data_IF_946239325084
#
_entry.id   IF_946239325084
#
_cell.length_a   1.000
_cell.length_b   1.000
_cell.length_c   1.000
_cell.angle_alpha   90.00
_cell.angle_beta   90.00
_cell.angle_gamma   90.00
#
_symmetry.space_group_name_H-M   'P 1'
#
loop_
_entity.id
_entity.type
_entity.pdbx_description
1 polymer ?
#
# COMPACT_ATOMS: atom_id res chain seq x y z
N UNK A 1 14.48 19.19 6.64
CA UNK A 1 16.02 19.98 7.09
C UNK A 1 16.13 21.65 7.09
N UNK A 2 14.89 22.48 6.82
CA UNK A 2 14.85 23.77 7.27
C UNK A 2 14.73 24.13 8.98
N UNK A 3 14.01 22.88 9.08
CA UNK A 3 13.49 22.76 10.42
C UNK A 3 14.66 22.76 11.46
N UNK A 4 15.48 21.87 11.10
CA UNK A 4 16.27 21.75 11.86
C UNK A 4 17.55 23.01 12.14
N UNK A 5 17.93 23.22 10.55
CA UNK A 5 18.95 24.96 11.00
C UNK A 5 17.77 25.60 11.23
N UNK A 6 16.30 26.05 11.29
CA UNK A 6 16.23 27.19 12.35
C UNK A 6 16.14 26.67 13.72
N UNK A 7 16.65 25.65 14.04
CA UNK A 7 16.83 24.89 15.88
C UNK A 7 18.07 26.13 16.24
N UNK A 8 18.79 26.16 15.51
CA UNK A 8 20.37 26.28 15.76
C UNK A 8 20.22 27.58 16.09
N UNK A 9 20.80 27.98 17.12
CA UNK A 9 20.83 29.29 17.93
C UNK A 9 21.51 30.52 17.10
N UNK A 10 20.76 32.09 16.73
CA UNK A 10 21.24 32.88 15.94
C UNK A 10 20.83 33.01 14.85
N UNK A 11 20.22 32.02 13.91
CA UNK A 11 20.08 31.90 12.41
C UNK A 11 18.58 31.54 12.22
N UNK A 12 17.55 32.32 13.41
CA UNK A 12 16.13 32.22 13.12
C UNK A 12 15.67 33.59 12.95
N UNK A 13 15.00 34.34 12.10
CA UNK A 13 14.36 35.71 11.99
C UNK A 13 13.47 35.39 12.62
N UNK A 14 12.44 34.40 13.17
CA UNK A 14 11.38 34.35 13.72
C UNK A 14 11.33 32.89 14.75
N UNK A 15 10.55 33.53 15.75
CA UNK A 15 10.14 32.67 16.89
C UNK A 15 10.01 30.86 16.80
N UNK A 16 10.68 29.90 17.10
CA UNK A 16 10.93 28.84 16.78
C UNK A 16 9.48 28.13 16.40
N UNK A 17 8.26 28.43 17.05
CA UNK A 17 7.00 27.99 17.42
C UNK A 17 6.35 28.24 16.03
N UNK A 18 6.85 29.49 15.46
CA UNK A 18 6.10 29.88 13.84
C UNK A 18 6.37 29.18 13.00
N UNK A 19 7.58 27.94 12.89
CA UNK A 19 7.85 27.41 12.12
C UNK A 19 6.84 25.97 12.05
N UNK A 20 7.51 25.36 13.47
CA UNK A 20 6.68 24.07 13.65
C UNK A 20 5.37 23.93 13.77
N UNK A 21 4.77 24.76 14.27
CA UNK A 21 3.26 24.60 14.45
C UNK A 21 2.49 24.62 13.35
N UNK A 22 2.58 24.97 11.80
CA UNK A 22 1.60 24.53 10.60
C UNK A 22 1.95 23.45 10.16
N UNK A 23 3.40 22.84 9.98
CA UNK A 23 3.95 21.86 9.80
C UNK A 23 3.60 20.52 10.27
N UNK A 24 3.57 20.58 11.75
CA UNK A 24 2.80 19.63 12.67
C UNK A 24 1.41 19.66 12.19
N UNK A 25 0.71 20.64 11.50
CA UNK A 25 -0.92 20.40 11.45
C UNK A 25 -1.17 20.38 10.27
N UNK A 26 -0.62 20.60 9.16
CA UNK A 26 -0.55 19.61 8.30
C UNK A 26 0.03 18.21 7.73
N UNK A 27 1.23 17.49 8.54
CA UNK A 27 1.47 16.51 8.53
C UNK A 27 0.47 15.61 9.29
N UNK A 28 -0.17 15.96 10.51
CA UNK A 28 -1.40 15.53 11.30
C UNK A 28 -2.42 15.39 10.59
N UNK A 29 -3.19 16.44 9.81
CA UNK A 29 -4.15 16.24 8.90
C UNK A 29 -4.08 15.10 7.99
N UNK A 30 -3.04 15.32 7.50
CA UNK A 30 -2.30 14.01 6.19
C UNK A 30 -2.93 12.66 6.93
N UNK A 31 -1.46 12.19 8.14
CA UNK A 31 -1.96 11.28 8.54
C UNK A 31 -3.63 10.80 8.92
N UNK A 32 -4.32 11.97 9.72
CA UNK A 32 -5.47 11.36 9.86
C UNK A 32 -6.43 10.96 9.05
N UNK A 33 -5.63 11.55 7.78
CA UNK A 33 -7.03 11.30 6.54
C UNK A 33 -6.62 10.04 6.09
N UNK A 34 -5.06 9.77 5.87
CA UNK A 34 -4.47 8.21 5.19
C UNK A 34 -5.21 7.39 6.74
N UNK A 35 -4.97 7.66 8.27
CA UNK A 35 -5.75 6.29 8.51
C UNK A 35 -7.39 6.30 8.48
N UNK A 36 -7.63 7.43 7.95
CA UNK A 36 -9.20 6.93 8.00
C UNK A 36 -9.56 6.39 5.90
N UNK A 37 -8.41 6.47 5.70
CA UNK A 37 -8.82 5.51 4.43
C UNK A 37 -8.80 4.16 4.24
N UNK A 38 -7.41 4.00 5.29
CA UNK A 38 -7.21 2.45 5.60
C UNK A 38 -7.86 2.09 6.51
N UNK A 39 -8.69 2.85 7.56
CA UNK A 39 -9.79 1.91 8.59
C UNK A 39 -10.78 1.98 7.02
N UNK A 40 -11.30 2.63 6.71
CA UNK A 40 -12.42 2.72 5.41
C UNK A 40 -12.55 0.95 4.66
N UNK A 41 -10.90 0.74 4.24
CA UNK A 41 -10.61 -0.65 3.39
C UNK A 41 -10.70 -1.63 4.39
N UNK A 42 -9.57 -1.27 5.33
CA UNK A 42 -10.34 -2.64 6.60
C UNK A 42 -11.90 -3.27 6.67
N UNK A 43 -12.89 -1.99 6.97
CA UNK A 43 -14.30 -2.73 6.91
C UNK A 43 -14.24 -3.14 5.52
N UNK A 44 -14.26 -2.18 4.41
CA UNK A 44 -14.61 -3.28 3.11
C UNK A 44 -14.42 -4.54 3.14
N UNK A 45 -12.93 -4.72 3.38
CA UNK A 45 -12.00 -6.07 3.53
C UNK A 45 -13.05 -7.00 4.49
N UNK A 46 -13.31 -6.78 5.56
CA UNK A 46 -13.96 -7.28 7.02
C UNK A 46 -15.61 -7.89 6.03
N UNK A 47 -16.00 -6.86 5.78
CA UNK A 47 -17.58 -7.17 5.31
C UNK A 47 -17.38 -7.84 3.95
N UNK A 48 -16.59 -8.27 3.33
CA UNK A 48 -16.52 -9.11 2.04
C UNK A 48 -16.32 -10.61 3.02
N UNK A 49 -15.12 -10.40 3.69
CA UNK A 49 -14.70 -12.10 4.55
C UNK A 49 -15.91 -12.50 5.25
N UNK A 50 -16.74 -11.44 5.35
CA UNK A 50 -17.93 -12.17 7.18
C UNK A 50 -18.80 -12.04 5.61
N UNK A 51 -19.05 -12.43 4.52
CA UNK A 51 -20.18 -12.76 3.25
C UNK A 51 -20.19 -13.87 3.77
N UNK A 52 -21.43 -14.68 4.05
CA UNK A 52 -22.25 -15.72 3.81
C UNK A 52 -21.84 -16.95 2.62
N UNK A 53 -21.58 -18.01 2.74
CA UNK A 53 -21.82 -18.91 1.70
C UNK A 53 -22.42 -20.57 2.56
N UNK A 54 -23.11 -21.18 1.09
CA UNK A 54 -23.57 -22.58 2.28
C UNK A 54 -22.75 -23.68 1.93
N UNK A 55 -22.28 -24.19 2.77
CA UNK A 55 -21.11 -25.18 2.80
C UNK A 55 -20.89 -26.83 3.66
N UNK A 56 -20.69 -27.79 2.99
CA UNK A 56 -20.46 -28.57 3.53
C UNK A 56 -19.65 -28.62 4.54
N UNK A 57 -20.11 -28.90 5.77
CA UNK A 57 -18.97 -29.53 6.84
C UNK A 57 -18.77 -30.90 7.87
N UNK A 58 -18.41 -31.03 9.01
CA UNK A 58 -17.99 -32.62 8.96
C UNK A 58 -19.73 -33.05 9.55
N UNK A 59 -20.52 -31.46 10.05
CA UNK A 59 -21.90 -31.65 10.83
C UNK A 59 -23.25 -31.32 10.21
N UNK A 60 -22.39 -31.61 8.44
CA UNK A 60 -23.43 -31.42 7.65
C UNK A 60 -23.21 -30.23 6.47
N UNK A 61 -24.42 -29.90 6.02
CA UNK A 61 -24.42 -29.01 5.22
C UNK A 61 -25.05 -27.46 6.52
N UNK A 62 -24.02 -26.21 6.35
CA UNK A 62 -23.76 -25.28 7.36
C UNK A 62 -23.55 -24.14 6.47
N UNK A 63 -24.58 -22.78 6.56
CA UNK A 63 -23.92 -21.31 6.62
C UNK A 63 -22.95 -21.35 7.41
N UNK A 64 -21.92 -21.18 6.32
CA UNK A 64 -20.35 -20.57 6.99
C UNK A 64 -20.08 -18.92 6.50
N UNK A 65 -19.02 -18.21 6.89
CA UNK A 65 -18.65 -17.22 6.82
C UNK A 65 -17.46 -17.35 5.57
N UNK A 66 -17.19 -16.79 4.34
CA UNK A 66 -16.09 -16.88 3.25
C UNK A 66 -14.31 -16.84 4.19
N UNK A 67 -14.36 -16.34 5.13
CA UNK A 67 -12.90 -16.63 5.79
C UNK A 67 -12.87 -18.28 6.79
N UNK A 68 -13.92 -18.78 6.39
CA UNK A 68 -14.49 -20.04 6.95
C UNK A 68 -13.97 -21.12 6.05
N UNK A 69 -13.68 -21.16 4.61
CA UNK A 69 -14.14 -21.82 3.71
C UNK A 69 -12.65 -22.49 3.18
N UNK A 70 -12.54 -23.67 3.31
CA UNK A 70 -11.12 -24.28 3.04
C UNK A 70 -11.28 -25.00 1.77
N UNK A 71 -10.16 -25.51 1.18
CA UNK A 71 -9.98 -26.52 -0.43
C UNK A 71 -10.56 -27.94 -0.24
N UNK A 72 -11.14 -28.12 -0.91
CA UNK A 72 -11.92 -29.82 -0.81
C UNK A 72 -13.16 -29.64 -0.33
N UNK A 73 -13.13 -28.74 0.09
CA UNK A 73 -14.69 -28.46 0.59
C UNK A 73 -15.81 -28.20 0.18
N UNK A 74 -16.96 -29.11 -0.24
CA UNK A 74 -18.48 -29.05 -0.76
C UNK A 74 -19.40 -28.25 -0.51
N UNK A 75 -19.49 -26.99 -1.82
CA UNK A 75 -20.38 -25.43 -1.73
C UNK A 75 -21.48 -26.08 -2.58
N UNK A 76 -22.42 -25.00 -1.84
CA UNK A 76 -23.82 -24.92 -2.86
C UNK A 76 -23.68 -23.36 -2.99
N UNK A 77 -24.19 -22.98 -4.26
CA UNK A 77 -24.05 -21.61 -4.54
C UNK A 77 -25.28 -21.43 -5.03
N UNK A 78 -26.22 -20.50 -4.88
CA UNK A 78 -27.78 -20.69 -5.15
C UNK A 78 -28.18 -18.83 -5.99
N UNK A 79 -28.50 -18.91 -6.91
CA UNK A 79 -28.89 -17.77 -7.88
C UNK A 79 -28.71 -16.14 -7.39
N UNK A 80 -27.86 -15.30 -8.03
CA UNK A 80 -27.82 -14.30 -7.71
C UNK A 80 -26.45 -13.73 -6.38
N UNK A 81 -26.34 -15.43 -5.95
CA UNK A 81 -25.04 -15.11 -5.08
C UNK A 81 -23.98 -15.08 -5.82
N UNK A 82 -23.12 -14.78 -5.00
CA UNK A 82 -21.32 -14.37 -5.85
C UNK A 82 -20.28 -15.73 -5.30
N UNK A 83 -19.60 -16.37 -6.07
CA UNK A 83 -18.54 -17.10 -5.64
C UNK A 83 -17.46 -16.72 -4.77
N UNK A 84 -17.55 -17.72 -3.40
CA UNK A 84 -16.65 -17.20 -2.53
C UNK A 84 -15.10 -17.13 -2.62
N UNK A 85 -15.05 -18.53 -3.64
CA UNK A 85 -13.86 -19.42 -3.80
C UNK A 85 -14.14 -19.94 -5.49
N UNK A 86 -12.77 -20.35 -5.87
CA UNK A 86 -13.07 -21.25 -7.32
C UNK A 86 -13.18 -22.68 -7.40
N UNK A 87 -14.30 -23.04 -7.90
CA UNK A 87 -14.69 -24.25 -7.24
C UNK A 87 -15.06 -24.86 -8.71
N UNK A 88 -14.94 -25.86 -8.40
CA UNK A 88 -14.83 -27.37 -9.52
C UNK A 88 -16.51 -27.48 -9.72
N UNK A 89 -17.41 -26.94 -10.70
CA UNK A 89 -18.57 -27.82 -10.65
C UNK A 89 -19.07 -28.71 -11.28
N UNK A 90 -19.87 -29.52 -10.04
CA UNK A 90 -20.24 -31.24 -10.14
C UNK A 90 -21.88 -31.05 -10.59
N UNK A 91 -22.13 -30.19 -10.45
CA UNK A 91 -23.93 -30.57 -10.16
C UNK A 91 -24.30 -28.82 -10.94
N UNK A 92 -25.75 -28.88 -11.62
CA UNK A 92 -26.71 -27.74 -11.27
C UNK A 92 -28.14 -28.31 -11.92
N UNK A 93 -28.97 -27.27 -11.40
CA UNK A 93 -30.21 -27.67 -11.01
C UNK A 93 -30.85 -27.28 -12.17
N UNK A 94 -30.32 -26.64 -13.59
CA UNK A 94 -30.49 -26.65 -14.66
C UNK A 94 -30.72 -27.49 -15.96
N UNK A 95 -31.61 -27.71 -16.62
CA UNK A 95 -31.93 -28.90 -17.71
C UNK A 95 -31.21 -29.09 -18.34
N UNK A 96 -30.24 -30.00 -19.02
CA UNK A 96 -28.75 -29.63 -20.03
C UNK A 96 -27.27 -29.83 -19.19
N UNK A 97 -27.65 -29.47 -18.07
CA UNK A 97 -26.10 -29.41 -17.24
C UNK A 97 -25.28 -28.39 -17.98
N UNK A 98 -26.16 -27.24 -17.52
CA UNK A 98 -25.36 -25.46 -17.84
C UNK A 98 -25.21 -25.03 -16.61
N UNK A 99 -24.43 -23.95 -16.87
CA UNK A 99 -24.18 -23.10 -15.23
C UNK A 99 -24.23 -22.05 -16.14
N UNK A 100 -25.50 -21.02 -15.64
CA UNK A 100 -25.20 -19.73 -16.42
C UNK A 100 -24.03 -18.26 -14.99
N UNK A 101 -23.19 -17.98 -15.33
CA UNK A 101 -22.55 -16.97 -14.54
C UNK A 101 -22.20 -15.76 -14.97
N UNK A 102 -22.67 -14.18 -14.67
CA UNK A 102 -22.31 -13.44 -14.45
C UNK A 102 -20.96 -13.38 -14.06
N UNK A 103 -19.65 -12.90 -14.97
CA UNK A 103 -18.35 -12.46 -14.52
C UNK A 103 -18.46 -11.21 -15.35
N UNK A 104 -17.90 -10.50 -14.88
CA UNK A 104 -17.78 -9.34 -14.66
C UNK A 104 -16.42 -8.76 -15.49
N UNK A 105 -16.20 -9.69 -16.66
CA UNK A 105 -15.63 -9.68 -17.89
C UNK A 105 -14.59 -10.73 -18.40
N UNK A 106 -15.30 -11.34 -18.62
CA UNK A 106 -15.13 -12.85 -19.32
C UNK A 106 -17.00 -13.37 -19.44
N UNK A 107 -17.14 -13.75 -20.71
CA UNK A 107 -18.40 -14.42 -21.41
C UNK A 107 -18.44 -16.12 -20.57
N UNK A 108 -19.30 -16.14 -20.03
CA UNK A 108 -19.54 -16.81 -18.83
C UNK A 108 -20.78 -17.82 -19.52
N UNK A 109 -20.48 -18.63 -20.58
CA UNK A 109 -21.44 -19.84 -20.53
C UNK A 109 -20.22 -21.08 -20.45
N UNK A 110 -20.55 -21.78 -19.16
CA UNK A 110 -20.13 -22.80 -18.85
C UNK A 110 -20.76 -24.10 -19.15
N UNK A 111 -20.90 -25.33 -20.30
CA UNK A 111 -21.75 -26.13 -20.67
C UNK A 111 -20.52 -27.78 -20.01
N UNK A 112 -21.47 -28.04 -19.29
CA UNK A 112 -20.95 -29.34 -17.98
C UNK A 112 -21.73 -30.64 -18.24
N UNK A 113 -20.74 -31.40 -18.73
CA UNK A 113 -20.79 -32.95 -18.50
C UNK A 113 -21.44 -33.11 -17.26
N UNK A 114 -22.57 -33.87 -16.77
CA UNK A 114 -22.75 -34.53 -16.12
C UNK A 114 -22.68 -35.71 -15.61
N UNK A 115 -21.37 -35.17 -13.70
CA UNK A 115 -21.30 -36.51 -13.64
C UNK A 115 -21.19 -36.66 -11.90
N UNK A 116 -22.10 -37.58 -11.66
CA UNK A 116 -22.44 -37.68 -10.39
C UNK A 116 -21.96 -39.32 -10.06
N UNK A 117 -20.18 -39.04 -9.23
CA UNK A 117 -19.91 -40.19 -8.91
C UNK A 117 -19.18 -40.51 -8.06
N UNK A 118 -19.59 -41.26 -7.00
CA UNK A 118 -18.17 -41.27 -5.84
C UNK A 118 -17.12 -42.15 -6.21
N UNK A 119 -16.04 -41.82 -5.66
CA UNK A 119 -14.76 -42.22 -5.95
C UNK A 119 -14.04 -41.86 -6.71
N UNK A 120 -14.45 -40.98 -7.77
CA UNK A 120 -13.78 -39.77 -8.33
C UNK A 120 -12.43 -39.21 -7.75
N UNK A 121 -11.02 -39.36 -8.37
CA UNK A 121 -9.81 -38.58 -8.03
C UNK A 121 -10.24 -37.26 -8.70
N UNK A 122 -10.13 -36.20 -8.27
CA UNK A 122 -9.84 -34.92 -9.14
C UNK A 122 -7.99 -34.34 -9.16
N UNK A 123 -7.63 -34.36 -10.37
CA UNK A 123 -6.44 -33.82 -10.51
C UNK A 123 -6.35 -32.67 -10.66
N UNK A 124 -5.74 -31.49 -10.23
CA UNK A 124 -5.47 -30.41 -10.70
C UNK A 124 -4.08 -29.79 -10.37
N UNK A 125 -4.05 -28.66 -11.72
CA UNK A 125 -2.46 -28.29 -11.31
C UNK A 125 -2.50 -27.64 -9.99
N UNK A 126 -1.23 -26.92 -9.90
CA UNK A 126 -0.78 -26.02 -9.04
C UNK A 126 -1.33 -24.33 -8.94
N UNK A 127 -1.88 -23.29 -8.44
CA UNK A 127 -2.67 -22.59 -8.26
C UNK A 127 -1.64 -21.24 -9.08
N UNK A 128 -1.95 -20.90 -10.79
CA UNK A 128 -1.21 -20.51 -11.51
C UNK A 128 -2.19 -18.74 -11.73
N UNK A 129 -1.48 -17.80 -12.57
CA UNK A 129 -1.50 -17.24 -13.07
C UNK A 129 -3.10 -17.25 -14.43
N UNK A 130 -2.83 -18.12 -15.07
CA UNK A 130 -4.00 -18.33 -16.08
C UNK A 130 -4.93 -18.16 -15.81
N UNK A 131 -5.47 -17.39 -16.17
CA UNK A 131 -7.09 -17.78 -16.18
C UNK A 131 -8.30 -18.48 -16.64
N UNK A 132 -7.64 -18.53 -18.34
CA UNK A 132 -8.04 -19.51 -19.48
C UNK A 132 -8.12 -20.69 -19.44
N UNK A 133 -6.63 -21.30 -18.54
CA UNK A 133 -6.60 -22.26 -18.72
C UNK A 133 -6.56 -22.88 -17.53
N UNK A 134 -7.47 -23.92 -17.22
CA UNK A 134 -7.19 -24.78 -16.22
C UNK A 134 -6.86 -26.09 -16.84
N UNK A 135 -5.80 -26.73 -16.17
CA UNK A 135 -5.06 -28.51 -16.54
C UNK A 135 -5.79 -28.53 -15.07
N UNK A 136 -6.82 -29.81 -15.31
CA UNK A 136 -7.50 -30.52 -14.16
C UNK A 136 -8.53 -31.66 -14.71
N UNK A 137 -9.04 -33.21 -14.28
CA UNK A 137 -9.08 -34.02 -15.15
C UNK A 137 -9.59 -34.68 -13.58
N UNK A 138 -11.31 -35.02 -14.00
CA UNK A 138 -11.45 -36.54 -12.99
C UNK A 138 -11.51 -37.55 -13.89
N UNK A 139 -10.89 -38.31 -12.29
CA UNK A 139 -10.76 -39.97 -12.90
C UNK A 139 -11.66 -40.60 -12.28
N UNK A 140 -12.93 -41.81 -12.68
CA UNK A 140 -13.58 -42.18 -11.61
C UNK A 140 -14.10 -43.55 -12.52
N UNK A 141 -14.59 -44.29 -11.95
CA UNK A 141 -15.23 -45.30 -12.12
C UNK A 141 -16.82 -45.67 -12.34
N UNK A 142 -16.82 -45.28 -13.21
CA UNK A 142 -18.70 -44.74 -13.66
C UNK A 142 -19.22 -46.47 -14.55
N UNK A 143 -20.50 -46.80 -13.68
CA UNK A 143 -20.65 -47.81 -13.92
C UNK A 143 -21.73 -48.08 -15.10
N UNK A 144 -22.32 -46.70 -15.28
CA UNK A 144 -23.06 -46.32 -16.77
C UNK A 144 -22.49 -46.80 -17.97
N UNK A 145 -21.46 -46.76 -18.20
CA UNK A 145 -20.41 -47.00 -19.63
C UNK A 145 -20.23 -48.20 -19.68
N UNK A 146 -20.73 -49.45 -18.37
CA UNK A 146 -20.30 -50.59 -18.88
C UNK A 146 -21.74 -51.40 -19.49
N UNK A 147 -23.25 -50.89 -19.43
CA UNK A 147 -23.81 -51.01 -20.45
C UNK A 147 -24.28 -51.08 -21.51
N UNK A 148 -23.29 -49.77 -22.40
CA UNK A 148 -23.67 -49.64 -23.40
C UNK A 148 -22.98 -50.13 -24.78
N UNK A 149 -21.52 -50.59 -23.88
CA UNK A 149 -20.67 -50.89 -24.57
C UNK A 149 -20.65 -52.94 -24.24
N UNK A 150 -20.87 -53.92 -24.50
CA UNK A 150 -20.76 -55.43 -24.51
C UNK A 150 -19.16 -55.57 -24.78
N UNK A 151 -18.06 -54.73 -24.33
CA UNK A 151 -16.97 -54.91 -24.62
C UNK A 151 -15.99 -55.42 -23.34
N UNK A 152 -15.70 -56.52 -23.11
CA UNK A 152 -15.01 -57.34 -22.25
C UNK A 152 -13.79 -56.71 -21.50
N UNK A 153 -13.46 -55.43 -22.04
CA UNK A 153 -11.96 -54.54 -21.07
C UNK A 153 -12.21 -54.09 -19.75
N UNK A 154 -11.86 -54.90 -19.05
CA UNK A 154 -11.35 -54.22 -17.61
C UNK A 154 -10.81 -52.65 -17.70
N UNK A 155 -11.81 -51.58 -16.70
CA UNK A 155 -10.77 -50.44 -16.53
C UNK A 155 -11.29 -48.81 -18.07
N UNK A 156 -12.16 -48.80 -17.96
CA UNK A 156 -12.30 -47.25 -18.83
C UNK A 156 -12.39 -46.44 -17.96
N UNK A 157 -11.39 -45.87 -17.38
CA UNK A 157 -11.66 -44.28 -16.27
C UNK A 157 -11.59 -43.34 -17.10
N UNK A 158 -12.89 -42.90 -17.38
CA UNK A 158 -13.48 -41.86 -17.92
C UNK A 158 -13.39 -40.83 -17.25
N UNK A 159 -11.96 -40.26 -17.98
CA UNK A 159 -11.11 -38.55 -18.05
C UNK A 159 -12.25 -37.70 -18.34
N UNK A 160 -12.43 -36.68 -17.72
CA UNK A 160 -13.54 -35.90 -18.39
C UNK A 160 -12.92 -34.00 -18.01
N UNK A 161 -12.93 -33.42 -18.68
CA UNK A 161 -12.50 -32.21 -18.22
C UNK A 161 -12.96 -31.54 -17.24
N UNK A 162 -12.40 -31.36 -16.50
CA UNK A 162 -13.43 -30.65 -15.44
C UNK A 162 -13.62 -28.99 -15.52
N UNK A 163 -14.71 -28.13 -15.53
CA UNK A 163 -15.38 -26.90 -15.49
C UNK A 163 -15.06 -26.47 -13.83
N UNK A 164 -14.27 -25.53 -14.27
CA UNK A 164 -14.04 -24.62 -13.08
C UNK A 164 -15.00 -23.13 -13.24
N UNK A 165 -15.67 -22.24 -12.24
CA UNK A 165 -16.19 -21.26 -11.80
C UNK A 165 -15.07 -20.61 -11.00
N UNK A 166 -14.70 -19.16 -11.55
CA UNK A 166 -13.74 -18.55 -10.63
C UNK A 166 -14.26 -17.68 -9.94
N UNK A 167 -13.56 -17.68 -8.60
CA UNK A 167 -13.89 -16.60 -7.45
C UNK A 167 -14.60 -15.48 -8.56
N UNK A 168 -15.57 -14.64 -7.43
CA UNK A 168 -16.09 -13.53 -7.93
C UNK A 168 -17.42 -13.60 -9.15
N UNK A 169 -17.02 -14.44 -9.77
CA UNK A 169 -18.64 -14.57 -10.75
C UNK A 169 -19.77 -14.95 -9.85
N UNK A 170 -21.18 -14.68 -10.45
CA UNK A 170 -22.05 -14.45 -9.60
C UNK A 170 -23.14 -15.24 -10.78
N UNK A 171 -23.56 -16.45 -10.13
CA UNK A 171 -24.60 -17.21 -10.41
C UNK A 171 -26.08 -16.99 -11.38
N UNK A 172 -26.42 -16.80 -12.28
CA UNK A 172 -27.41 -16.18 -12.94
C UNK A 172 -28.33 -17.10 -13.68
N UNK A 173 -29.59 -17.15 -13.71
CA UNK A 173 -30.48 -17.98 -14.63
C UNK A 173 -30.28 -19.80 -13.92
N UNK A 174 -29.56 -19.80 -12.80
CA UNK A 174 -29.70 -20.74 -12.62
C UNK A 174 -30.06 -20.59 -10.92
N UNK A 175 -30.94 -21.96 -10.81
CA UNK A 175 -31.20 -22.02 -9.61
C UNK A 175 -30.54 -22.22 -8.47
N UNK A 176 -29.80 -23.23 -8.51
CA UNK A 176 -28.71 -23.82 -7.50
C UNK A 176 -27.43 -24.53 -8.24
N UNK A 177 -26.10 -24.14 -7.86
CA UNK A 177 -25.15 -25.08 -8.31
C UNK A 177 -24.12 -25.97 -7.20
N UNK A 178 -24.01 -27.07 -7.58
CA UNK A 178 -22.85 -28.03 -6.59
C UNK A 178 -21.10 -27.65 -6.96
N UNK A 179 -20.53 -27.76 -6.04
CA UNK A 179 -19.15 -27.86 -6.48
C UNK A 179 -18.41 -27.81 -5.33
N UNK A 180 -17.23 -28.31 -5.78
CA UNK A 180 -16.10 -28.49 -4.60
C UNK A 180 -14.87 -27.38 -4.90
N UNK A 181 -14.66 -26.62 -3.65
CA UNK A 181 -13.83 -25.71 -3.73
C UNK A 181 -12.14 -26.10 -4.31
N UNK A 182 -11.78 -25.59 -5.12
CA UNK A 182 -10.08 -25.38 -5.53
C UNK A 182 -9.26 -24.96 -4.96
N UNK A 183 -9.39 -23.77 -4.78
CA UNK A 183 -8.80 -22.32 -4.40
C UNK A 183 -9.49 -21.27 -3.39
N UNK A 184 -9.21 -21.04 -2.31
CA UNK A 184 -9.36 -20.00 -1.93
C UNK A 184 -8.23 -19.05 -1.23
N UNK A 185 -9.05 -17.72 -0.88
CA UNK A 185 -8.30 -16.51 -0.59
C UNK A 185 -7.01 -16.31 -1.79
N UNK A 186 -5.95 -16.12 -1.68
CA UNK A 186 -4.72 -15.65 -2.17
C UNK A 186 -4.21 -16.43 -3.26
N UNK A 187 -5.04 -17.60 -3.14
CA UNK A 187 -4.70 -19.08 -4.10
C UNK A 187 -5.89 -18.63 -5.52
N UNK A 188 -6.85 -18.29 -5.21
CA UNK A 188 -7.70 -17.71 -6.26
C UNK A 188 -7.37 -17.34 -7.72
N UNK A 189 -6.94 -17.54 -8.93
CA UNK A 189 -6.64 -17.09 -9.80
C UNK A 189 -7.22 -15.41 -10.30
N UNK A 190 -8.69 -15.41 -9.87
CA UNK A 190 -8.44 -13.96 -9.61
C UNK A 190 -8.11 -12.75 -8.70
N UNK A 191 -7.18 -13.26 -7.75
CA UNK A 191 -6.44 -12.94 -6.58
C UNK A 191 -5.44 -12.56 -7.22
N UNK A 192 -4.17 -13.83 -7.87
CA UNK A 192 -3.16 -13.71 -8.74
C UNK A 192 -2.66 -12.90 -9.63
N UNK A 193 -4.01 -12.57 -10.03
CA UNK A 193 -4.33 -11.38 -11.26
C UNK A 193 -4.45 -10.23 -10.96
N UNK A 194 -5.02 -10.39 -9.73
CA UNK A 194 -5.18 -8.80 -9.45
C UNK A 194 -3.95 -7.61 -8.96
N UNK A 195 -3.74 -6.81 -9.20
CA UNK A 195 -2.96 -5.74 -9.14
C UNK A 195 -2.32 -5.97 -7.60
N UNK A 196 -0.86 -5.92 -7.03
CA UNK A 196 -0.46 -5.58 -6.01
C UNK A 196 -0.94 -4.32 -5.51
N UNK A 197 -1.60 -4.15 -4.23
CA UNK A 197 -1.80 -2.60 -4.61
C UNK A 197 -0.70 -1.80 -4.24
N UNK A 198 -0.30 -1.08 -5.33
CA UNK A 198 0.76 -0.10 -5.22
C UNK A 198 0.08 1.22 -5.16
N UNK A 199 1.28 1.83 -4.01
CA UNK A 199 0.99 3.51 -4.35
C UNK A 199 0.76 4.26 -5.03
N UNK A 200 -0.57 4.61 -5.86
CA UNK A 200 -0.22 5.26 -7.19
C UNK A 200 0.08 6.70 -6.82
N UNK A 201 1.10 7.22 -7.21
CA UNK A 201 0.96 8.85 -7.09
C UNK A 201 0.73 9.23 -8.29
N UNK A 202 -0.44 10.18 -8.39
CA UNK A 202 -0.83 11.08 -9.09
C UNK A 202 0.42 11.87 -10.40
N UNK A 203 -0.12 12.30 -11.41
CA UNK A 203 0.78 13.20 -12.16
C UNK A 203 0.31 14.53 -11.89
N UNK A 204 -0.57 14.83 -10.95
CA UNK A 204 -0.06 16.37 -10.07
C UNK A 204 0.57 16.48 -9.19
N UNK A 205 0.56 15.13 -8.28
CA UNK A 205 1.74 14.71 -7.59
C UNK A 205 3.25 15.03 -8.22
N UNK A 206 3.46 14.41 -9.25
CA UNK A 206 4.79 14.52 -10.14
C UNK A 206 4.90 15.93 -10.82
N UNK A 207 3.79 16.82 -11.04
CA UNK A 207 4.01 18.05 -11.31
C UNK A 207 4.59 19.17 -10.38
N UNK A 208 3.40 18.83 -9.34
CA UNK A 208 3.79 19.46 -7.54
C UNK A 208 5.39 19.50 -7.23
N UNK A 209 6.09 17.79 -7.17
CA UNK A 209 7.30 18.26 -7.14
C UNK A 209 8.18 18.10 -8.14
N UNK A 210 8.14 18.64 -8.83
CA UNK A 210 8.95 19.47 -10.16
C UNK A 210 9.25 20.85 -10.27
N UNK A 211 7.60 21.49 -9.85
CA UNK A 211 7.35 22.75 -9.75
C UNK A 211 8.40 23.38 -8.56
N UNK A 212 8.42 22.27 -7.32
CA UNK A 212 8.54 22.50 -5.85
C UNK A 212 10.21 22.71 -6.16
N UNK A 213 10.69 21.34 -6.75
CA UNK A 213 12.18 21.66 -7.12
C UNK A 213 12.70 23.16 -7.85
N UNK A 214 11.74 23.31 -9.01
CA UNK A 214 12.14 24.97 -9.75
C UNK A 214 12.00 25.91 -8.92
N UNK A 215 10.90 25.97 -7.94
CA UNK A 215 11.20 27.28 -6.88
C UNK A 215 12.19 27.18 -6.09
N UNK A 216 12.72 26.08 -5.66
CA UNK A 216 14.07 25.49 -4.87
C UNK A 216 15.20 25.90 -5.69
N UNK A 217 15.21 26.28 -6.63
CA UNK A 217 16.47 26.63 -7.32
C UNK A 217 16.32 28.36 -7.54
N UNK A 218 15.37 28.55 -7.71
CA UNK A 218 15.21 30.12 -8.19
C UNK A 218 15.36 30.79 -6.77
N UNK A 219 15.10 30.22 -5.57
CA UNK A 219 15.40 30.96 -4.20
C UNK A 219 16.75 30.90 -3.95
N UNK A 220 17.31 29.71 -4.58
CA UNK A 220 18.81 29.61 -3.82
C UNK A 220 19.61 30.79 -4.69
N UNK A 221 19.11 30.88 -6.27
CA UNK A 221 20.02 32.04 -6.81
C UNK A 221 19.26 33.06 -6.49
N UNK A 222 18.58 33.91 -5.72
CA UNK A 222 18.15 34.77 -5.80
C UNK A 222 18.95 34.80 -3.66
N UNK A 223 18.73 34.10 -3.39
CA UNK A 223 20.28 33.97 -2.38
C UNK A 223 21.26 34.25 -2.27
N UNK A 224 22.01 34.01 -3.61
CA UNK A 224 23.44 33.91 -4.22
C UNK A 224 23.48 35.40 -4.58
N UNK A 225 22.61 35.71 -5.77
CA UNK A 225 22.58 37.14 -5.85
C UNK A 225 22.87 38.52 -4.95
N UNK A 226 22.01 38.22 -3.74
CA UNK A 226 21.60 38.85 -2.62
C UNK A 226 22.89 38.87 -1.94
N UNK A 227 23.95 37.31 -1.69
CA UNK A 227 24.69 37.58 -1.29
C UNK A 227 26.01 38.45 -1.37
N UNK A 228 25.82 38.33 -2.91
CA UNK A 228 27.17 39.15 -3.68
C UNK A 228 26.74 40.62 -3.87
N UNK A 229 25.29 40.64 -4.03
CA UNK A 229 25.25 42.26 -3.84
C UNK A 229 25.52 42.94 -2.80
N UNK A 230 25.62 42.73 -1.67
CA UNK A 230 25.59 42.98 0.04
C UNK A 230 27.32 42.76 0.06
N UNK A 231 28.10 42.15 -0.56
CA UNK A 231 29.48 42.30 -0.93
C UNK A 231 30.20 43.18 -1.52
N UNK A 232 29.07 43.38 -2.66
CA UNK A 232 29.72 44.72 -3.50
C UNK A 232 28.66 45.40 -3.08
N UNK A 233 28.21 46.54 -2.03
CA UNK A 233 27.78 47.12 -2.16
C UNK A 233 28.13 47.89 -0.60
N UNK A 234 29.21 47.00 0.59
CA UNK A 234 29.59 47.88 1.42
C UNK A 234 31.23 48.51 1.46
N UNK A 235 30.35 49.96 1.31
CA UNK A 235 31.97 51.25 1.41
C UNK A 235 32.99 50.15 2.43
N UNK A 236 34.30 50.69 2.52
CA UNK A 236 35.05 49.88 3.11
C UNK A 236 35.16 50.48 4.32
N UNK A 237 34.67 51.72 4.91
CA UNK A 237 34.66 52.19 6.47
C UNK A 237 34.45 51.24 7.60
N UNK A 238 33.05 50.33 6.58
CA UNK A 238 32.16 49.15 7.38
C UNK A 238 33.08 48.11 7.63
N UNK A 239 33.46 47.54 6.86
CA UNK A 239 34.65 46.03 7.03
C UNK A 239 35.54 46.82 8.65
N UNK A 240 36.03 47.96 8.23
CA UNK A 240 37.13 48.03 9.37
C UNK A 240 36.85 48.33 10.82
N UNK A 241 35.21 48.35 10.96
CA UNK A 241 35.15 48.80 12.40
C UNK A 241 34.44 47.45 13.18
N UNK A 242 33.72 46.12 12.09
CA UNK A 242 33.68 45.33 12.07
C UNK A 242 34.81 44.20 12.50
N UNK A 243 36.14 44.48 12.15
CA UNK A 243 37.08 43.97 12.75
C UNK A 243 38.15 44.59 13.75
N UNK A 244 38.25 45.78 13.97
CA UNK A 244 38.39 46.46 15.26
C UNK A 244 38.01 46.41 15.90
N UNK A 245 36.43 45.84 16.39
CA UNK A 245 35.85 46.06 17.65
C UNK A 245 35.82 44.19 18.00
N UNK A 246 36.39 43.48 16.96
CA UNK A 246 36.85 41.79 17.11
C UNK A 246 38.10 41.99 18.16
N UNK A 247 39.06 42.81 17.31
CA UNK A 247 40.59 43.11 18.29
C UNK A 247 40.53 43.51 19.48
N UNK A 248 39.40 44.35 20.27
CA UNK A 248 39.58 45.25 20.99
C UNK A 248 39.19 44.10 22.42
N UNK A 249 37.96 42.57 21.80
CA UNK A 249 37.21 42.05 22.86
C UNK A 249 38.67 41.09 23.08
N UNK A 250 39.71 40.91 22.37
CA UNK A 250 40.87 39.66 22.86
C UNK A 250 41.95 40.54 23.41
N UNK A 251 41.97 41.92 23.66
CA UNK A 251 43.61 42.28 24.24
C UNK A 251 43.06 42.50 25.85
N UNK A 252 41.61 42.67 26.33
CA UNK A 252 41.55 42.81 27.94
C UNK A 252 41.86 41.61 28.73
N UNK A 253 42.16 39.80 28.00
CA UNK A 253 41.94 39.14 28.82
C UNK A 253 43.48 38.49 29.02
N UNK A 254 44.53 39.02 29.43
CA UNK A 254 45.82 39.04 29.40
C UNK A 254 46.73 40.02 30.07
N UNK A 255 46.43 39.98 31.58
CA UNK A 255 46.53 40.62 32.99
C UNK A 255 48.52 40.07 32.67
N UNK A 256 49.26 40.61 32.98
CA UNK A 256 50.89 40.83 33.53
C UNK A 256 50.98 42.69 33.51
N UNK A 257 50.93 42.93 34.76
CA UNK A 257 51.36 44.05 35.38
C UNK A 257 53.23 43.03 36.12
N UNK A 258 54.04 44.68 36.82
CA UNK A 258 54.14 45.38 36.27
C UNK A 258 55.73 45.69 35.75
N UNK A 259 56.38 46.49 35.54
CA UNK A 259 58.17 47.06 35.96
C UNK A 259 58.22 48.55 35.19
N UNK A 260 58.73 49.49 35.96
CA UNK A 260 59.17 50.73 36.14
C UNK A 260 60.62 50.86 34.83
N UNK A 261 60.14 51.95 34.33
CA UNK A 261 61.02 52.99 33.49
C UNK A 261 60.99 54.37 33.55
N UNK A 262 61.83 55.40 34.45
CA UNK A 262 61.52 56.66 34.48
C UNK A 262 61.76 57.75 33.25
N UNK A 263 61.30 58.65 32.59
CA UNK A 263 61.76 60.03 32.89
C UNK A 263 60.78 61.38 32.59
N UNK A 264 61.29 62.06 32.71
CA UNK A 264 60.49 63.43 32.76
C UNK A 264 59.97 63.76 31.85
N UNK A 265 58.50 64.73 32.16
CA UNK A 265 58.55 65.90 32.13
C UNK A 265 57.25 66.66 32.03
N UNK A 266 57.00 67.40 32.91
CA UNK A 266 55.74 68.38 32.52
C UNK A 266 54.32 68.33 33.01
N UNK A 267 54.22 68.66 34.32
CA UNK A 267 53.29 69.72 34.90
C UNK A 267 51.70 69.89 35.05
N UNK A 268 51.29 69.34 36.07
CA UNK A 268 49.97 70.75 36.63
C UNK A 268 48.42 69.90 35.97
N UNK A 269 47.62 69.77 37.01
CA UNK A 269 46.72 69.66 38.08
C UNK A 269 46.10 69.18 38.15
N UNK A 270 45.50 68.06 38.76
CA UNK A 270 44.84 67.91 40.29
C UNK A 270 43.33 68.73 40.28
N UNK A 271 42.27 67.37 40.42
CA UNK A 271 41.00 67.99 41.29
C UNK A 271 40.24 67.09 40.43
N UNK A 272 40.01 65.29 41.04
CA UNK A 272 39.07 65.28 42.27
C UNK A 272 37.46 65.37 41.94
N UNK A 273 36.68 64.10 41.70
CA UNK A 273 35.42 63.19 42.43
C UNK A 273 35.84 62.01 42.63
N UNK A 274 35.36 61.76 43.76
CA UNK A 274 35.03 59.98 43.69
C UNK A 274 33.53 59.85 43.42
N UNK A 275 33.63 58.89 43.17
CA UNK A 275 32.48 57.38 43.90
C UNK A 275 30.86 57.50 43.61
N UNK A 276 30.49 57.12 42.93
CA UNK A 276 29.03 56.41 43.21
C UNK A 276 28.88 55.80 41.59
#
# INVERSE_FOLDING_TARGET
>A
MLLYIKMLPGLSPFGKQATILPLMFIIGCSAIRETYEDLRRRVRDRRMNYQKCYAHTDNGWKTVPWCELHVGQMVRVVNGEQLAADILLLATSEAGSVAYVETANLDGESNLKEFWNSGIVIHYDAPNRNIYEFQGYMEGHSPILQNVSGSNSNQTDTTTNAHVILRGARLKNTDNIYGIVLYTGHDTKLYKNSIKSVTKSSLLARLTNSIMLTQFGIIMLLCLMHAVMIRLAQPLPFLVTQFSNHYDVHYEDFHITPITCTHSSGNISARDLTCA
#
